data_IF_027313634821
#
_entry.id   IF_027313634821
#
_cell.length_a   1.000
_cell.length_b   1.000
_cell.length_c   1.000
_cell.angle_alpha   90.00
_cell.angle_beta   90.00
_cell.angle_gamma   90.00
#
_symmetry.space_group_name_H-M   'P 1'
#
loop_
_entity.id
_entity.type
_entity.pdbx_description
1 polymer ?
#
# COMPACT_ATOMS: atom_id res chain seq x y z
N UNK A 1 27.78 21.46 18.75
CA UNK A 1 26.38 21.42 19.54
C UNK A 1 25.69 21.28 18.21
N UNK A 2 24.89 20.55 18.38
CA UNK A 2 23.29 20.35 17.55
C UNK A 2 22.34 19.18 17.75
N UNK A 3 22.32 18.65 18.65
CA UNK A 3 20.90 18.32 19.42
C UNK A 3 20.75 16.52 18.38
N UNK A 4 20.48 15.79 19.44
CA UNK A 4 20.08 14.60 18.81
C UNK A 4 18.43 14.85 18.16
N UNK A 5 17.97 13.18 17.50
CA UNK A 5 16.59 12.77 18.05
C UNK A 5 16.52 11.19 17.27
N UNK A 6 16.64 10.32 18.39
CA UNK A 6 15.91 9.14 18.12
C UNK A 6 14.67 8.85 18.44
N UNK A 7 14.03 8.33 16.65
CA UNK A 7 12.65 8.14 16.84
C UNK A 7 12.55 6.81 17.09
N UNK A 8 13.04 5.88 18.26
CA UNK A 8 12.44 4.45 18.89
C UNK A 8 10.45 5.04 19.51
N UNK A 9 9.72 4.20 18.34
CA UNK A 9 8.97 4.15 18.33
C UNK A 9 8.11 2.90 19.54
N UNK A 10 7.93 2.89 20.41
CA UNK A 10 7.61 1.95 20.96
C UNK A 10 6.00 1.79 20.54
N UNK A 11 5.09 0.87 19.81
CA UNK A 11 3.54 0.59 19.76
C UNK A 11 3.42 -0.39 20.77
N UNK A 12 2.90 -0.25 21.58
CA UNK A 12 1.62 -0.54 22.74
C UNK A 12 0.33 0.02 22.61
N UNK A 13 -0.56 -0.37 22.49
CA UNK A 13 -1.55 -0.23 23.14
C UNK A 13 -2.40 1.38 22.91
N UNK A 14 -3.05 1.24 22.08
CA UNK A 14 -5.13 1.74 22.48
C UNK A 14 -5.55 2.02 21.25
N UNK A 15 -6.70 1.41 20.89
CA UNK A 15 -7.49 1.39 20.64
C UNK A 15 -8.19 2.43 19.76
N UNK A 16 -7.47 3.77 19.26
CA UNK A 16 -8.08 4.25 18.23
C UNK A 16 -7.65 4.06 16.91
N UNK A 17 -9.14 4.18 15.93
CA UNK A 17 -9.02 4.11 14.56
C UNK A 17 -8.02 5.39 14.54
N UNK A 18 -6.30 5.23 14.32
CA UNK A 18 -5.72 6.05 14.11
C UNK A 18 -5.94 6.33 12.29
N UNK A 19 -6.19 7.66 12.46
CA UNK A 19 -6.45 8.19 11.31
C UNK A 19 -4.94 8.24 10.84
N UNK A 20 -5.06 7.51 9.54
CA UNK A 20 -3.19 7.50 8.59
C UNK A 20 -3.64 8.37 7.81
N UNK A 21 -2.96 8.97 7.13
CA UNK A 21 -2.40 9.41 6.13
C UNK A 21 -2.12 9.05 4.84
N UNK A 22 -2.65 9.56 3.80
CA UNK A 22 -2.21 8.80 2.54
C UNK A 22 -1.02 8.17 2.18
N UNK A 23 0.19 8.58 2.51
CA UNK A 23 1.42 7.74 2.83
C UNK A 23 1.78 6.79 3.98
N UNK A 24 1.06 6.73 4.69
CA UNK A 24 1.11 6.05 6.09
C UNK A 24 0.24 4.82 5.34
N UNK A 25 -1.00 5.24 4.87
CA UNK A 25 -1.44 4.11 4.83
C UNK A 25 -1.47 3.21 3.07
N UNK A 26 -0.52 4.06 2.47
CA UNK A 26 0.73 3.34 0.97
C UNK A 26 1.57 2.34 1.45
N UNK A 27 1.81 3.08 2.61
CA UNK A 27 3.20 2.25 2.90
C UNK A 27 2.97 0.89 3.99
N UNK A 28 1.65 1.03 4.21
CA UNK A 28 1.06 -0.03 5.49
C UNK A 28 0.57 -0.98 4.09
N UNK A 29 0.04 -0.82 3.30
CA UNK A 29 -0.56 -1.49 1.54
C UNK A 29 0.96 -2.09 1.06
N UNK A 30 2.14 -1.30 0.92
CA UNK A 30 3.08 -2.07 0.16
C UNK A 30 3.62 -2.83 1.27
N UNK A 31 3.65 -3.14 2.08
CA UNK A 31 3.93 -3.84 3.18
C UNK A 31 3.06 -5.24 3.12
N UNK A 32 1.83 -5.00 2.89
CA UNK A 32 1.14 -6.34 2.59
C UNK A 32 1.62 -7.13 1.05
N UNK A 33 1.28 -8.26 0.71
CA UNK A 33 1.25 -8.95 -0.42
C UNK A 33 -0.46 -8.54 -1.13
N UNK A 34 -1.28 -7.94 -1.19
CA UNK A 34 -2.12 -7.26 -1.59
C UNK A 34 -2.03 -6.94 -2.81
N UNK A 35 -0.93 -6.22 -3.14
CA UNK A 35 -0.81 -5.61 -4.15
C UNK A 35 0.30 -6.73 -5.48
N UNK A 36 1.20 -7.31 -4.69
CA UNK A 36 1.81 -8.65 -5.17
C UNK A 36 0.84 -9.84 -5.53
N UNK A 37 -0.05 -10.05 -5.05
CA UNK A 37 -1.38 -11.21 -5.35
C UNK A 37 -2.45 -10.69 -6.19
N UNK A 38 -2.36 -9.28 -6.02
CA UNK A 38 -3.28 -8.79 -7.22
C UNK A 38 -1.98 -8.94 -8.47
N UNK A 39 -1.46 -8.59 -8.31
CA UNK A 39 0.14 -8.80 -9.74
C UNK A 39 -0.34 -9.70 -9.81
N UNK A 40 0.20 -10.83 -9.08
CA UNK A 40 0.29 -12.36 -9.75
C UNK A 40 -1.28 -12.99 -10.02
N UNK A 41 -2.26 -12.85 -9.33
CA UNK A 41 -3.72 -13.52 -9.98
C UNK A 41 -3.96 -12.90 -11.20
N UNK A 42 -3.68 -11.76 -11.73
CA UNK A 42 -3.77 -11.19 -13.11
C UNK A 42 -2.42 -11.15 -13.79
N UNK A 43 -1.65 -12.30 -13.68
CA UNK A 43 -0.23 -12.21 -14.22
C UNK A 43 -0.17 -10.91 -14.34
N UNK A 44 0.53 -9.85 -13.75
CA UNK A 44 0.57 -9.00 -14.62
C UNK A 44 0.22 -8.02 -15.78
N UNK A 45 -1.02 -8.65 -15.71
CA UNK A 45 -2.17 -8.06 -16.87
C UNK A 45 -3.44 -7.53 -16.16
N UNK A 46 -3.32 -6.13 -15.73
CA UNK A 46 -4.75 -6.42 -15.58
C UNK A 46 -5.60 -4.51 -16.43
N UNK A 47 -6.78 -4.74 -16.78
CA UNK A 47 -7.19 -3.61 -17.49
C UNK A 47 -7.56 -2.50 -16.57
N UNK A 48 -8.20 -1.25 -17.12
CA UNK A 48 -8.54 -0.36 -15.81
C UNK A 48 -9.82 -1.09 -15.12
N UNK A 49 -11.05 -1.86 -15.87
CA UNK A 49 -11.34 -2.81 -14.51
C UNK A 49 -11.23 -3.23 -13.63
N UNK A 50 -9.89 -3.94 -13.77
CA UNK A 50 -9.20 -5.00 -12.22
C UNK A 50 -8.34 -4.23 -11.37
N UNK A 51 -8.17 -2.60 -12.35
CA UNK A 51 -7.49 -1.66 -11.54
C UNK A 51 -8.59 -0.90 -10.60
N UNK A 52 -10.07 -0.67 -10.83
CA UNK A 52 -11.02 -0.46 -9.72
C UNK A 52 -11.23 -1.15 -9.23
N UNK A 53 -11.51 -2.44 -9.29
CA UNK A 53 -12.21 -3.47 -8.60
C UNK A 53 -10.91 -3.28 -6.78
N UNK A 54 -9.41 -2.87 -7.33
CA UNK A 54 -8.33 -3.21 -6.60
C UNK A 54 -8.42 -1.94 -5.76
N UNK A 55 -9.12 -0.75 -6.03
CA UNK A 55 -9.09 0.50 -5.35
C UNK A 55 -10.15 0.67 -4.78
N UNK A 56 -11.25 -0.25 -5.18
CA UNK A 56 -12.61 -0.43 -4.20
C UNK A 56 -12.18 -1.65 -3.15
N UNK A 57 -11.21 -2.38 -3.09
CA UNK A 57 -11.06 -3.14 -2.14
C UNK A 57 -10.16 -2.55 -1.21
N UNK A 58 -9.43 -1.94 -1.37
CA UNK A 58 -8.04 -1.55 -0.82
C UNK A 58 -8.93 -0.40 -0.07
N UNK A 59 -9.82 0.57 -0.31
CA UNK A 59 -10.97 1.22 0.62
C UNK A 59 -11.83 0.50 1.58
N UNK A 60 -11.73 -0.14 1.04
CA UNK A 60 -13.14 -1.28 1.89
C UNK A 60 -12.36 -2.17 3.14
N UNK A 61 -11.00 -2.44 2.79
CA UNK A 61 -10.12 -2.78 3.76
C UNK A 61 -9.65 -1.80 4.70
N UNK A 62 -9.92 -0.37 4.69
CA UNK A 62 -9.30 0.73 5.38
C UNK A 62 -8.01 1.61 5.64
N UNK A 63 -7.40 0.94 3.87
CA UNK A 63 -6.69 2.33 3.70
C UNK A 63 -7.25 3.27 3.28
N UNK A 64 -8.34 3.99 3.33
CA UNK A 64 -8.75 5.26 2.73
C UNK A 64 -8.11 6.03 3.88
N UNK A 65 -7.55 7.43 3.56
CA UNK A 65 -7.13 8.15 2.11
C UNK A 65 -6.12 7.03 1.58
N UNK A 66 -6.25 6.87 0.30
CA UNK A 66 -4.92 6.95 -0.43
C UNK A 66 -4.71 7.33 -2.15
N UNK A 67 -3.77 7.42 -1.90
CA UNK A 67 -3.07 7.77 -3.27
C UNK A 67 -2.92 7.06 -4.12
N UNK A 68 -3.98 7.40 -5.21
CA UNK A 68 -3.70 6.23 -6.32
C UNK A 68 -2.39 6.53 -7.44
N UNK A 69 -2.36 6.98 -7.51
CA UNK A 69 -0.86 7.59 -8.88
C UNK A 69 -0.04 7.09 -7.89
N UNK A 70 0.36 7.18 -6.50
CA UNK A 70 1.52 5.86 -6.24
C UNK A 70 1.58 4.54 -5.94
N UNK A 71 0.04 4.19 -5.45
CA UNK A 71 -0.56 3.13 -5.66
C UNK A 71 -0.42 2.16 -7.20
N UNK A 72 -0.52 2.53 -7.98
CA UNK A 72 -0.05 2.43 -9.60
C UNK A 72 1.58 1.87 -9.72
N UNK A 73 2.00 3.41 -9.29
CA UNK A 73 3.70 3.17 -9.69
C UNK A 73 4.43 2.07 -9.16
N UNK A 74 3.32 1.50 -7.42
CA UNK A 74 4.14 0.44 -7.03
C UNK A 74 3.70 -0.82 -7.49
N UNK A 75 2.54 -0.95 -8.47
CA UNK A 75 2.30 -2.32 -9.10
C UNK A 75 2.89 -2.54 -10.44
N UNK A 76 3.87 -1.23 -10.85
CA UNK A 76 4.58 -0.92 -12.08
C UNK A 76 5.89 -1.50 -11.78
N UNK A 77 6.25 -1.14 -9.89
CA UNK A 77 7.80 -1.55 -9.13
C UNK A 77 7.80 -3.04 -9.07
N UNK A 78 6.37 -3.80 -8.52
CA UNK A 78 5.92 -5.15 -8.43
C UNK A 78 5.95 -5.59 -10.44
N UNK A 79 5.73 -5.12 -10.95
CA UNK A 79 5.80 -5.75 -12.62
C UNK A 79 6.79 -5.71 -12.48
N UNK A 80 7.95 -4.78 -12.73
CA UNK A 80 9.23 -5.03 -13.16
C UNK A 80 10.13 -5.75 -12.21
N UNK A 81 9.70 -5.98 -10.85
CA UNK A 81 10.63 -7.46 -9.96
C UNK A 81 10.23 -8.45 -9.77
N UNK A 82 9.13 -8.93 -10.65
CA UNK A 82 8.51 -10.12 -10.76
C UNK A 82 8.23 -10.28 -12.21
N UNK A 83 9.25 -10.33 -13.25
CA UNK A 83 8.77 -10.15 -14.18
C UNK A 83 8.09 -12.14 -15.10
N UNK A 84 8.16 -12.92 -14.12
CA UNK A 84 7.79 -14.42 -14.18
C UNK A 84 7.09 -14.59 -13.14
N UNK A 85 5.97 -14.02 -12.51
CA UNK A 85 4.85 -14.85 -11.93
C UNK A 85 3.53 -14.59 -13.00
#
# INVERSE_FOLDING_TARGET
MKRTSKSKVRMGGTSQARIYSAEENLQRLARTSILENFARDNNNFWDHAKWLELCADVSRFGYSPIDFDQMGLMLEDIKARYPNI
#
